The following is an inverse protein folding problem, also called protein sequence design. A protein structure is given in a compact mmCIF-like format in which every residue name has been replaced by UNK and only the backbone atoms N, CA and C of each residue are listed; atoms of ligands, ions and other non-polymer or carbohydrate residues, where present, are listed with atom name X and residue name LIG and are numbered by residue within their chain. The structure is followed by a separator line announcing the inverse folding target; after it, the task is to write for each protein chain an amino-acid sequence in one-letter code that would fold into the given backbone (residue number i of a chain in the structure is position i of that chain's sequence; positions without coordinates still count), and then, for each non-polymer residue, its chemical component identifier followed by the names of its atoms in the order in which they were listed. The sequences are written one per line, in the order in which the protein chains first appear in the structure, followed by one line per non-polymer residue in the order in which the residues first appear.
data_IF_756843121919
#
_entry.id   IF_756843121919
#
_cell.length_a   1.000
_cell.length_b   1.000
_cell.length_c   1.000
_cell.angle_alpha   90.00
_cell.angle_beta   90.00
_cell.angle_gamma   90.00
#
_symmetry.space_group_name_H-M   'P 1'
#
loop_
_entity.id
_entity.type
_entity.pdbx_description
1 polymer ?
#
# COMPACT_ATOMS: atom_id res chain seq x y z
N UNK A 1 33.47 -2.14 67.18
CA UNK A 1 33.58 -2.56 66.07
C UNK A 1 32.92 -3.95 65.85
N UNK A 2 32.81 -5.31 66.25
CA UNK A 2 31.65 -6.18 66.24
C UNK A 2 30.44 -6.39 65.98
N UNK A 3 29.91 -4.97 66.70
CA UNK A 3 27.99 -4.96 66.88
C UNK A 3 27.41 -4.12 65.84
N UNK A 4 28.23 -3.66 64.84
CA UNK A 4 28.00 -2.57 63.94
C UNK A 4 27.62 -3.62 62.68
N UNK A 5 28.48 -4.44 62.56
CA UNK A 5 28.55 -5.16 61.27
C UNK A 5 27.21 -6.56 61.29
N UNK A 6 27.18 -7.11 62.72
CA UNK A 6 26.07 -7.53 63.19
C UNK A 6 24.62 -7.79 62.60
N UNK A 7 24.21 -6.30 63.18
CA UNK A 7 23.11 -5.01 62.53
C UNK A 7 23.40 -5.24 60.98
N UNK A 8 23.88 -4.91 60.31
CA UNK A 8 23.81 -4.78 58.97
C UNK A 8 23.99 -6.40 58.70
N UNK A 9 24.60 -7.12 59.15
CA UNK A 9 24.08 -8.46 58.80
C UNK A 9 23.17 -8.97 58.49
N UNK A 10 22.15 -8.62 59.83
CA UNK A 10 20.69 -8.99 60.41
C UNK A 10 19.75 -7.89 59.54
N UNK A 11 19.92 -6.94 59.24
CA UNK A 11 19.38 -6.37 58.28
C UNK A 11 18.96 -6.88 56.63
N UNK A 12 20.24 -6.97 56.32
CA UNK A 12 20.50 -7.60 54.86
C UNK A 12 20.50 -9.04 54.45
N UNK A 13 19.86 -9.69 55.85
CA UNK A 13 19.24 -11.23 55.54
C UNK A 13 17.68 -10.89 55.92
N UNK A 14 17.09 -9.72 56.68
CA UNK A 14 16.35 -9.19 56.48
C UNK A 14 15.51 -9.19 55.36
N UNK A 15 15.79 -8.20 54.73
CA UNK A 15 15.77 -7.89 52.93
C UNK A 15 15.72 -9.38 52.41
N UNK A 16 16.30 -10.10 52.35
CA UNK A 16 16.38 -11.38 50.98
C UNK A 16 15.06 -11.93 51.79
N UNK A 17 15.04 -12.11 52.49
CA UNK A 17 13.59 -12.48 52.89
C UNK A 17 12.38 -11.87 52.58
N UNK A 18 12.39 -10.68 52.26
CA UNK A 18 11.15 -10.32 51.53
C UNK A 18 10.84 -9.97 50.52
N UNK A 19 11.93 -10.42 49.25
CA UNK A 19 11.77 -10.64 48.05
C UNK A 19 11.44 -11.94 47.41
N UNK A 20 11.20 -12.86 48.69
CA UNK A 20 11.03 -14.43 48.06
C UNK A 20 9.69 -14.95 48.87
N UNK A 21 8.67 -15.25 48.44
CA UNK A 21 7.64 -15.55 48.01
C UNK A 21 6.01 -14.90 47.38
N UNK A 22 5.77 -14.36 46.29
CA UNK A 22 4.30 -14.21 45.89
C UNK A 22 4.95 -16.30 45.20
N UNK A 23 3.96 -16.92 46.35
CA UNK A 23 3.85 -18.04 46.25
C UNK A 23 3.08 -18.15 44.42
N UNK A 24 3.47 -19.12 43.20
CA UNK A 24 2.67 -19.56 42.46
C UNK A 24 1.69 -19.88 43.31
N UNK A 25 0.64 -19.92 42.52
CA UNK A 25 -0.76 -20.63 42.30
C UNK A 25 -0.76 -21.61 41.74
N UNK A 26 -0.24 -23.06 42.17
CA UNK A 26 -0.18 -24.40 41.75
C UNK A 26 -1.69 -24.64 40.94
N UNK A 27 -2.65 -24.13 41.79
CA UNK A 27 -3.82 -24.42 41.33
C UNK A 27 -4.65 -23.43 40.36
N UNK A 28 -3.54 -22.93 38.95
CA UNK A 28 -4.62 -22.83 37.77
C UNK A 28 -4.97 -23.60 37.22
N UNK A 29 -6.37 -23.73 37.79
CA UNK A 29 -7.55 -24.10 37.46
C UNK A 29 -7.68 -23.98 35.98
N UNK A 30 -7.01 -24.58 34.91
CA UNK A 30 -7.26 -24.60 33.68
C UNK A 30 -8.41 -24.04 33.07
N UNK A 31 -7.84 -22.85 32.57
CA UNK A 31 -8.93 -21.92 32.24
C UNK A 31 -10.02 -22.46 31.18
N UNK A 32 -11.17 -22.75 31.92
CA UNK A 32 -12.42 -23.53 31.58
C UNK A 32 -12.26 -23.50 29.85
N UNK A 33 -12.10 -24.27 29.14
CA UNK A 33 -12.32 -24.70 28.25
C UNK A 33 -13.59 -24.17 27.62
N UNK A 34 -13.64 -22.82 26.91
CA UNK A 34 -14.50 -22.06 26.40
C UNK A 34 -15.28 -22.93 25.53
N UNK A 35 -15.51 -23.92 25.24
CA UNK A 35 -16.79 -24.78 24.34
C UNK A 35 -17.91 -23.50 24.23
N UNK A 36 -17.63 -23.72 22.50
CA UNK A 36 -18.74 -22.19 22.32
C UNK A 36 -18.21 -20.83 22.11
N UNK A 37 -17.22 -20.42 22.43
CA UNK A 37 -16.89 -19.28 21.64
C UNK A 37 -16.86 -18.67 20.50
N UNK A 38 -16.28 -19.92 19.44
CA UNK A 38 -16.50 -20.05 18.02
C UNK A 38 -17.50 -20.66 17.38
N UNK A 39 -18.61 -20.39 16.40
CA UNK A 39 -19.02 -21.07 15.97
C UNK A 39 -18.61 -22.15 15.10
N UNK A 40 -19.40 -23.56 14.92
CA UNK A 40 -18.98 -24.20 13.75
C UNK A 40 -18.74 -23.80 12.75
N UNK A 41 -17.71 -24.63 12.01
CA UNK A 41 -16.74 -23.86 10.78
C UNK A 41 -16.27 -22.27 10.86
N UNK A 42 -15.78 -21.34 11.69
CA UNK A 42 -15.04 -21.27 12.54
C UNK A 42 -13.48 -20.79 11.47
N UNK A 43 -12.85 -21.83 11.35
CA UNK A 43 -11.80 -22.29 11.03
C UNK A 43 -11.93 -22.89 9.20
N UNK A 44 -12.93 -22.61 9.46
CA UNK A 44 -13.23 -23.45 7.44
C UNK A 44 -13.56 -22.62 6.66
N UNK A 45 -12.57 -22.65 5.69
CA UNK A 45 -12.55 -21.81 4.24
C UNK A 45 -13.87 -21.81 3.85
N UNK A 46 -15.04 -21.07 3.23
CA UNK A 46 -15.98 -20.85 2.37
C UNK A 46 -17.22 -21.68 4.04
N UNK A 47 -17.09 -20.99 4.72
CA UNK A 47 -18.28 -21.14 5.96
C UNK A 47 -19.11 -19.52 5.95
N UNK A 48 -20.11 -19.90 6.23
CA UNK A 48 -20.93 -18.71 6.98
C UNK A 48 -20.07 -17.69 8.03
N UNK A 49 -19.81 -18.69 8.73
CA UNK A 49 -19.12 -18.60 10.02
C UNK A 49 -17.60 -18.66 9.75
N UNK A 50 -17.24 -18.39 8.78
CA UNK A 50 -15.08 -18.10 8.68
C UNK A 50 -14.72 -16.91 9.29
N UNK A 51 -13.66 -16.97 10.04
CA UNK A 51 -13.03 -16.50 11.08
C UNK A 51 -13.24 -15.05 10.34
N UNK A 52 -12.36 -14.71 8.58
CA UNK A 52 -12.50 -13.66 8.40
C UNK A 52 -13.92 -12.90 7.70
N UNK A 53 -14.81 -13.32 7.68
CA UNK A 53 -16.36 -12.61 7.82
C UNK A 53 -16.90 -12.32 9.03
N UNK A 54 -16.28 -12.57 10.37
CA UNK A 54 -16.24 -12.51 11.57
C UNK A 54 -15.65 -11.20 11.88
N UNK A 55 -14.51 -11.24 11.54
CA UNK A 55 -13.42 -10.02 11.45
C UNK A 55 -13.59 -9.11 11.09
N UNK A 56 -13.88 -9.52 9.60
CA UNK A 56 -14.96 -7.75 8.53
C UNK A 56 -16.02 -7.39 9.74
N UNK A 57 -17.20 -8.28 9.81
CA UNK A 57 -18.16 -7.56 10.89
C UNK A 57 -17.90 -6.91 12.03
N UNK A 58 -16.66 -6.84 12.90
CA UNK A 58 -16.19 -6.56 13.61
C UNK A 58 -15.26 -5.27 13.54
N UNK A 59 -15.02 -4.79 12.18
CA UNK A 59 -14.54 -3.88 11.82
C UNK A 59 -12.75 -4.05 11.81
N UNK A 60 -12.52 -5.55 12.08
CA UNK A 60 -11.17 -6.07 11.70
C UNK A 60 -10.23 -5.62 13.08
N UNK A 61 -11.25 -5.62 14.00
CA UNK A 61 -10.83 -5.61 15.45
C UNK A 61 -10.18 -6.66 15.72
N UNK A 62 -9.21 -7.07 16.28
CA UNK A 62 -7.98 -8.39 16.93
C UNK A 62 -7.85 -7.77 18.01
N UNK A 63 -8.32 -7.13 18.98
CA UNK A 63 -7.92 -6.87 20.54
C UNK A 63 -8.85 -7.80 21.37
N UNK A 64 -9.88 -8.04 21.16
CA UNK A 64 -10.41 -9.29 21.66
C UNK A 64 -10.24 -10.72 21.56
N UNK A 65 -9.30 -11.17 20.35
CA UNK A 65 -8.42 -12.51 20.57
C UNK A 65 -7.82 -12.47 21.34
N UNK A 66 -7.11 -11.35 21.37
CA UNK A 66 -5.67 -11.58 22.04
C UNK A 66 -5.81 -11.78 23.31
N UNK A 67 -6.88 -11.52 24.08
CA UNK A 67 -7.39 -12.16 25.49
C UNK A 67 -7.74 -13.52 26.00
N UNK A 68 -7.54 -14.37 24.91
CA UNK A 68 -7.41 -15.85 24.90
C UNK A 68 -6.35 -16.40 24.25
N UNK A 69 -6.14 -15.75 23.11
CA UNK A 69 -5.21 -16.31 22.28
C UNK A 69 -3.49 -15.78 21.99
N UNK A 70 -3.05 -15.40 23.41
CA UNK A 70 -2.04 -14.19 23.43
C UNK A 70 -2.00 -13.45 22.36
N UNK A 71 -0.94 -12.56 22.99
CA UNK A 71 -0.39 -11.08 22.10
C UNK A 71 -0.31 -11.13 21.19
N UNK A 72 0.52 -12.17 20.85
CA UNK A 72 1.22 -12.84 19.63
C UNK A 72 0.14 -14.08 18.92
N UNK A 73 -0.25 -14.01 18.84
CA UNK A 73 -1.26 -15.43 18.25
C UNK A 73 -0.96 -16.63 18.56
N UNK A 74 0.11 -16.83 19.49
CA UNK A 74 0.40 -18.11 19.60
C UNK A 74 -0.47 -19.35 20.19
N UNK A 75 -1.40 -18.88 20.52
CA UNK A 75 -2.12 -19.57 21.22
C UNK A 75 -2.75 -19.66 23.19
N UNK A 76 -2.43 -18.76 23.47
CA UNK A 76 -2.28 -18.60 24.94
C UNK A 76 -2.47 -19.41 25.71
N UNK A 77 -4.09 -18.73 26.20
CA UNK A 77 -4.77 -19.56 27.45
C UNK A 77 -5.56 -20.74 26.60
N UNK A 78 -5.75 -20.20 25.15
CA UNK A 78 -7.13 -21.12 24.22
C UNK A 78 -6.06 -22.54 24.00
N UNK A 79 -4.91 -22.40 23.62
CA UNK A 79 -3.97 -23.37 23.34
C UNK A 79 -4.16 -23.80 21.78
N UNK A 80 -4.76 -22.57 20.74
CA UNK A 80 -5.00 -22.97 19.65
C UNK A 80 -4.28 -21.61 19.21
N UNK A 81 -3.30 -21.66 18.26
CA UNK A 81 -2.30 -21.11 17.28
C UNK A 81 -2.76 -20.67 16.22
N UNK A 82 -3.01 -19.39 15.87
CA UNK A 82 -3.53 -18.39 14.58
C UNK A 82 -2.23 -18.49 13.64
N UNK A 83 -1.05 -18.68 14.31
CA UNK A 83 0.11 -18.79 13.02
C UNK A 83 0.06 -20.27 13.00
N UNK A 84 -0.21 -21.18 12.90
CA UNK A 84 -0.39 -21.97 12.17
C UNK A 84 -1.15 -22.06 10.77
N UNK A 85 -2.15 -21.38 10.46
CA UNK A 85 -2.11 -21.19 9.31
C UNK A 85 -1.94 -19.66 8.56
N UNK A 86 -1.40 -18.49 9.69
CA UNK A 86 -1.27 -17.54 9.15
C UNK A 86 0.34 -17.29 9.55
N UNK A 87 1.51 -18.15 8.73
CA UNK A 87 2.60 -18.09 9.61
C UNK A 87 3.87 -17.03 8.92
N UNK A 88 2.64 -15.39 8.76
CA UNK A 88 3.75 -14.79 8.18
C UNK A 88 3.90 -14.13 10.06
N UNK A 89 5.39 -12.84 9.34
CA UNK A 89 5.82 -12.30 10.88
C UNK A 89 5.04 -11.49 11.97
N UNK A 90 3.43 -10.97 11.30
CA UNK A 90 3.08 -10.40 11.87
C UNK A 90 1.82 -11.32 12.27
N UNK A 91 1.88 -12.88 12.22
CA UNK A 91 0.80 -13.55 12.01
C UNK A 91 -0.58 -13.13 11.74
N UNK A 92 -2.07 -13.47 11.78
CA UNK A 92 -2.89 -12.81 11.44
C UNK A 92 -3.13 -11.36 11.04
N UNK A 93 -2.30 -10.59 11.57
CA UNK A 93 -2.31 -9.31 11.41
C UNK A 93 -1.45 -8.40 10.28
N UNK A 94 -0.77 -9.41 9.61
CA UNK A 94 0.53 -9.05 8.26
C UNK A 94 -0.92 -8.63 7.43
N UNK A 95 -0.40 -7.27 6.54
CA UNK A 95 -1.62 -6.54 6.01
C UNK A 95 -1.61 -7.64 5.14
N UNK A 96 -1.29 -8.35 4.06
CA UNK A 96 -1.50 -9.11 3.28
C UNK A 96 -2.68 -10.20 3.35
N UNK A 97 -2.87 -10.12 4.75
CA UNK A 97 -3.53 -11.16 5.29
C UNK A 97 -5.28 -10.62 4.93
N UNK A 98 -5.26 -9.41 4.63
CA UNK A 98 -6.34 -8.87 4.60
C UNK A 98 -7.07 -8.40 3.30
N UNK A 99 -6.22 -8.28 2.84
CA UNK A 99 -6.18 -7.35 0.91
C UNK A 99 -4.87 -7.71 0.67
N UNK A 100 -4.55 -7.97 -0.63
CA UNK A 100 -3.59 -8.03 -1.33
C UNK A 100 -3.54 -9.84 -1.78
N UNK A 101 -1.83 -10.39 -1.63
CA UNK A 101 -1.68 -11.91 -2.11
C UNK A 101 -1.37 -12.39 -0.60
N UNK A 102 -1.76 -13.31 -0.13
CA UNK A 102 -2.04 -13.95 1.26
C UNK A 102 -0.69 -14.70 1.03
N UNK A 103 -0.31 -15.25 -0.05
CA UNK A 103 1.21 -16.20 0.13
C UNK A 103 2.33 -15.05 -0.15
N UNK A 104 2.13 -13.74 -0.26
CA UNK A 104 3.51 -13.02 -0.80
C UNK A 104 2.76 -11.65 0.65
N UNK A 105 3.89 -11.41 1.41
CA UNK A 105 3.82 -10.13 2.45
C UNK A 105 4.65 -9.09 1.52
N UNK A 106 5.27 -8.85 0.80
CA UNK A 106 5.45 -7.62 0.10
C UNK A 106 4.60 -7.18 -1.47
N UNK A 107 3.22 -8.59 -1.34
CA UNK A 107 2.05 -7.97 -2.25
C UNK A 107 1.39 -7.61 -1.36
N UNK A 108 1.07 -6.33 -0.54
CA UNK A 108 -0.16 -5.88 0.05
C UNK A 108 -1.37 -5.14 -0.66
N UNK A 109 -0.73 -4.43 -2.35
CA UNK A 109 -1.93 -4.29 -2.75
C UNK A 109 -2.85 -4.54 -3.08
N UNK A 110 -4.06 -4.83 -3.44
CA UNK A 110 -5.12 -5.46 -3.82
C UNK A 110 -4.75 -5.80 -5.45
N UNK A 111 -4.69 -7.18 -5.64
CA UNK A 111 -5.37 -8.11 -6.50
C UNK A 111 -6.54 -8.36 -5.39
N UNK A 112 -6.41 -8.99 -4.58
CA UNK A 112 -7.66 -9.43 -3.57
C UNK A 112 -7.76 -8.21 -2.43
N UNK A 113 -9.26 -7.88 -2.95
CA UNK A 113 -9.85 -6.30 -1.92
C UNK A 113 -10.71 -6.88 -0.83
N UNK A 114 -10.53 -6.49 0.12
CA UNK A 114 -11.36 -6.87 1.80
C UNK A 114 -12.42 -7.32 1.64
N UNK A 115 -13.91 -7.60 0.31
CA UNK A 115 -14.41 -8.41 0.34
C UNK A 115 -14.14 -9.74 -0.48
N UNK A 116 -12.64 -9.70 -0.78
CA UNK A 116 -12.71 -11.11 -1.02
C UNK A 116 -12.87 -11.48 -2.61
N UNK A 117 -12.60 -10.18 -3.38
CA UNK A 117 -13.11 -10.01 -4.29
C UNK A 117 -11.98 -10.15 -5.06
N UNK A 118 -11.32 -11.10 -6.68
CA UNK A 118 -10.09 -11.26 -6.88
C UNK A 118 -10.36 -10.70 -8.59
N UNK A 119 -11.67 -10.60 -8.96
CA UNK A 119 -12.14 -10.06 -10.47
C UNK A 119 -11.91 -8.60 -10.44
N UNK A 120 -11.36 -7.58 -11.40
CA UNK A 120 -11.06 -6.04 -11.98
C UNK A 120 -12.41 -5.64 -12.06
N UNK A 121 -13.94 -6.52 -12.15
CA UNK A 121 -15.02 -5.62 -12.11
C UNK A 121 -15.03 -5.51 -10.97
N UNK A 122 -14.89 -5.79 -9.46
CA UNK A 122 -14.57 -4.77 -8.06
C UNK A 122 -13.70 -3.77 -7.90
N UNK A 123 -14.28 -2.84 -7.09
CA UNK A 123 -13.72 -1.59 -7.33
C UNK A 123 -12.71 -1.74 -6.89
N UNK A 124 -12.63 -2.21 -5.30
CA UNK A 124 -11.01 -2.32 -4.64
C UNK A 124 -9.99 -3.47 -5.80
N UNK A 125 -10.54 -3.84 -7.08
CA UNK A 125 -9.43 -4.57 -7.59
C UNK A 125 -9.08 -3.87 -9.18
N UNK A 126 -7.76 -3.22 -9.60
CA UNK A 126 -7.79 -3.00 -10.28
C UNK A 126 -6.28 -2.59 -10.91
N UNK A 127 -6.19 -1.18 -11.46
CA UNK A 127 -4.59 -0.70 -11.71
C UNK A 127 -3.80 -1.16 -10.51
N UNK A 128 -3.68 -1.28 -9.45
CA UNK A 128 -2.74 -1.13 -8.24
C UNK A 128 -1.50 -1.85 -8.67
N UNK A 129 -1.41 -3.40 -9.41
CA UNK A 129 0.00 -3.28 -9.61
C UNK A 129 0.39 -3.20 -10.48
N UNK A 130 -0.44 -2.72 -11.23
CA UNK A 130 0.57 -1.86 -12.52
C UNK A 130 1.27 -0.61 -11.65
N UNK A 131 0.15 0.25 -10.80
CA UNK A 131 1.15 1.57 -10.08
C UNK A 131 1.64 1.56 -8.95
N UNK A 132 1.72 0.29 -8.03
CA UNK A 132 2.40 0.02 -7.23
C UNK A 132 4.23 -0.81 -7.25
N UNK A 133 3.74 -2.33 -8.28
CA UNK A 133 4.82 -3.25 -8.60
C UNK A 133 5.63 -3.03 -9.79
N UNK A 134 4.86 -2.64 -10.87
CA UNK A 134 4.64 -2.95 -12.55
C UNK A 134 5.16 -1.41 -13.33
N UNK A 135 5.37 -0.25 -12.38
CA UNK A 135 5.49 0.51 -13.68
C UNK A 135 6.81 0.50 -14.18
N UNK A 136 6.54 0.56 -15.55
CA UNK A 136 7.60 0.75 -16.26
C UNK A 136 8.12 1.80 -17.13
N UNK A 137 6.94 2.99 -16.54
CA UNK A 137 6.70 4.51 -17.10
C UNK A 137 7.17 5.29 -16.54
N UNK A 138 6.96 4.86 -14.99
CA UNK A 138 7.84 6.35 -13.90
C UNK A 138 7.82 5.35 -12.95
N UNK A 139 8.90 5.57 -11.69
CA UNK A 139 8.70 5.36 -10.37
C UNK A 139 7.42 4.57 -9.75
N UNK A 140 7.46 3.79 -9.22
CA UNK A 140 6.51 3.02 -8.40
C UNK A 140 5.73 4.18 -7.18
N UNK A 141 4.66 4.35 -7.41
CA UNK A 141 3.48 5.12 -6.82
C UNK A 141 3.47 4.22 -5.25
N UNK A 142 3.65 5.31 -3.98
CA UNK A 142 3.09 5.05 -2.66
C UNK A 142 2.04 5.20 -2.45
N UNK A 143 1.21 4.30 -1.49
CA UNK A 143 0.04 4.03 -0.85
C UNK A 143 -0.89 5.72 -0.80
N UNK A 144 -0.21 6.64 -0.15
CA UNK A 144 -0.53 7.76 -0.24
C UNK A 144 -0.59 8.88 -1.40
N UNK A 145 -0.27 8.43 -2.59
CA UNK A 145 -0.33 8.85 -3.83
C UNK A 145 -1.84 9.01 -4.27
N UNK A 146 -2.45 8.00 -3.80
CA UNK A 146 -3.52 7.77 -4.03
C UNK A 146 -4.62 7.40 -2.92
N UNK A 147 -4.46 7.12 -1.52
CA UNK A 147 -5.13 7.26 -0.23
C UNK A 147 -4.95 8.27 0.64
N UNK A 148 -5.57 8.96 1.28
CA UNK A 148 -5.77 9.71 2.00
C UNK A 148 -5.08 8.95 3.53
N UNK A 149 -3.69 9.80 4.08
CA UNK A 149 -3.02 8.93 5.11
C UNK A 149 -3.32 9.67 6.55
N UNK A 150 -4.77 10.13 6.74
CA UNK A 150 -5.15 11.17 7.91
C UNK A 150 -5.09 9.96 9.32
N UNK A 151 -3.85 9.76 9.71
CA UNK A 151 -3.13 9.12 10.73
C UNK A 151 -4.00 9.78 12.15
N UNK A 152 -5.36 9.53 12.02
CA UNK A 152 -5.61 10.08 13.36
C UNK A 152 -5.43 9.73 14.61
N UNK A 153 -4.95 8.22 14.71
CA UNK A 153 -4.69 7.53 15.84
C UNK A 153 -2.93 7.00 16.29
N UNK A 154 -2.40 7.68 15.76
CA UNK A 154 -0.88 7.34 16.01
C UNK A 154 -0.24 5.97 15.67
N UNK A 155 -1.44 5.10 15.20
CA UNK A 155 -0.79 3.61 14.54
C UNK A 155 -0.91 3.51 13.17
N UNK A 156 -0.30 3.66 12.17
CA UNK A 156 -0.79 2.99 10.68
C UNK A 156 -1.67 2.18 10.60
N UNK A 157 -1.94 1.18 11.49
CA UNK A 157 -2.93 -0.13 10.99
C UNK A 157 -4.43 0.24 11.41
N UNK A 158 -4.02 1.11 12.64
CA UNK A 158 -5.89 1.35 13.73
C UNK A 158 -6.26 2.38 12.73
N UNK A 159 -5.72 3.20 12.15
CA UNK A 159 -6.22 4.45 11.25
C UNK A 159 -6.54 3.75 9.63
N UNK A 160 -5.99 2.64 9.67
CA UNK A 160 -5.99 2.19 7.57
C UNK A 160 -7.10 1.37 8.21
N UNK A 161 -7.58 1.24 9.14
CA UNK A 161 -8.88 -0.14 9.32
C UNK A 161 -10.12 0.78 9.44
N UNK A 162 -10.23 2.17 9.80
CA UNK A 162 -11.21 2.88 9.85
C UNK A 162 -12.00 3.36 8.82
N UNK A 163 -12.99 3.07 8.43
CA UNK A 163 -13.57 2.97 6.98
C UNK A 163 -13.66 2.81 6.21
N UNK A 164 -14.39 2.08 5.31
CA UNK A 164 -14.60 1.27 4.32
C UNK A 164 -15.52 2.02 3.26
N UNK A 165 -14.69 2.09 1.93
CA UNK A 165 -13.71 1.44 1.29
C UNK A 165 -12.66 2.58 1.65
N UNK A 166 -11.11 2.33 1.28
CA UNK A 166 -10.27 3.07 1.47
C UNK A 166 -10.22 4.44 1.13
N UNK A 167 -10.34 5.29 1.81
CA UNK A 167 -10.45 7.03 1.27
C UNK A 167 -9.37 7.32 -0.17
N UNK A 168 -9.82 7.95 -0.86
CA UNK A 168 -8.72 8.15 -1.89
C UNK A 168 -8.95 10.19 -1.88
N UNK A 169 -7.99 10.46 -2.18
CA UNK A 169 -7.35 11.98 -2.26
C UNK A 169 -6.91 12.05 -4.04
N UNK A 170 -6.95 11.40 -4.43
CA UNK A 170 -7.13 11.59 -5.91
C UNK A 170 -8.23 12.51 -6.71
N UNK A 171 -7.84 14.10 -7.18
CA UNK A 171 -8.61 14.75 -7.69
C UNK A 171 -8.97 14.12 -9.24
N UNK A 172 -9.97 13.75 -9.66
CA UNK A 172 -10.49 13.14 -10.84
C UNK A 172 -10.47 11.85 -11.03
N UNK A 173 -10.60 10.91 -9.94
CA UNK A 173 -11.21 9.93 -9.85
C UNK A 173 -12.73 9.80 -10.08
N UNK A 174 -13.57 9.40 -11.02
CA UNK A 174 -14.86 8.85 -10.77
C UNK A 174 -15.07 7.55 -10.34
N UNK A 175 -15.63 7.40 -9.23
CA UNK A 175 -16.22 5.81 -8.70
C UNK A 175 -17.14 5.58 -9.24
N UNK A 176 -18.42 6.22 -10.15
CA UNK A 176 -19.20 5.66 -10.85
C UNK A 176 -18.80 4.76 -12.15
N UNK A 177 -17.50 5.66 -12.73
CA UNK A 177 -17.91 5.10 -14.19
C UNK A 177 -15.81 4.49 -13.91
N UNK A 178 -15.23 4.25 -12.52
CA UNK A 178 -14.14 4.18 -12.35
C UNK A 178 -13.00 4.28 -13.48
N UNK A 179 -12.94 5.49 -13.26
CA UNK A 179 -12.12 6.51 -14.40
C UNK A 179 -11.50 7.80 -13.70
N UNK A 180 -10.11 7.73 -14.34
CA UNK A 180 -9.21 8.64 -14.15
C UNK A 180 -8.89 9.90 -14.83
N UNK A 181 -9.16 11.19 -14.67
CA UNK A 181 -9.03 12.03 -15.18
C UNK A 181 -8.25 13.24 -14.33
N UNK A 182 -7.91 13.98 -15.24
CA UNK A 182 -7.07 15.58 -14.94
C UNK A 182 -5.58 15.14 -14.10
N UNK A 183 -5.10 13.99 -14.34
CA UNK A 183 -4.05 13.57 -13.82
C UNK A 183 -2.68 13.80 -14.59
N UNK A 184 -1.67 14.36 -14.51
CA UNK A 184 -0.41 14.53 -15.22
C UNK A 184 -0.08 13.48 -16.02
N UNK A 185 0.07 12.01 -15.35
CA UNK A 185 0.30 10.55 -15.49
C UNK A 185 -0.41 10.31 -16.96
N UNK A 186 -1.55 11.11 -16.67
CA UNK A 186 -2.49 10.50 -17.90
C UNK A 186 -2.74 11.77 -18.82
N UNK A 187 -1.65 12.61 -19.01
CA UNK A 187 -1.41 13.33 -20.34
C UNK A 187 -2.44 14.44 -19.50
N UNK A 188 -2.46 15.05 -18.74
CA UNK A 188 -2.99 16.40 -18.79
C UNK A 188 -1.83 17.28 -17.96
N UNK A 189 -1.59 17.81 -18.95
CA UNK A 189 -0.21 18.50 -18.55
C UNK A 189 -0.18 19.83 -19.68
N UNK A 190 -0.22 20.80 -20.16
CA UNK A 190 0.18 22.14 -21.11
C UNK A 190 1.55 22.89 -20.72
N UNK A 191 1.63 22.95 -21.60
CA UNK A 191 3.05 23.83 -21.41
C UNK A 191 3.40 25.01 -22.45
N UNK A 192 2.73 26.21 -21.75
CA UNK A 192 2.34 27.39 -22.83
C UNK A 192 3.56 28.21 -23.29
N UNK A 193 3.41 28.35 -24.44
CA UNK A 193 4.75 29.33 -24.99
C UNK A 193 5.17 30.34 -24.60
N UNK A 194 4.18 31.39 -23.71
CA UNK A 194 4.89 32.53 -23.00
C UNK A 194 5.54 32.10 -21.32
N UNK A 195 5.44 30.77 -20.84
CA UNK A 195 6.11 30.16 -20.31
C UNK A 195 7.36 29.48 -20.32
N UNK A 196 7.89 29.58 -21.82
CA UNK A 196 9.26 29.06 -21.75
C UNK A 196 10.15 29.85 -21.82
N UNK A 197 11.16 29.36 -22.03
CA UNK A 197 12.46 30.24 -21.59
C UNK A 197 12.87 30.88 -23.02
N UNK A 198 13.81 32.30 -22.95
CA UNK A 198 14.05 32.69 -24.25
C UNK A 198 14.92 32.37 -25.03
N UNK A 199 14.45 32.24 -26.55
CA UNK A 199 15.25 31.64 -27.55
C UNK A 199 14.86 30.28 -27.52
N UNK A 200 13.87 29.30 -26.65
CA UNK A 200 13.33 28.31 -27.08
C UNK A 200 11.63 28.47 -27.47
N UNK A 201 11.03 29.32 -28.31
CA UNK A 201 9.61 29.61 -28.29
C UNK A 201 9.60 29.29 -30.17
N UNK A 202 10.64 28.61 -30.40
CA UNK A 202 10.75 28.17 -31.97
C UNK A 202 10.21 26.53 -32.07
N UNK A 203 9.99 26.11 -31.09
CA UNK A 203 9.64 24.67 -30.51
C UNK A 203 8.17 24.77 -30.48
N UNK A 204 7.40 25.87 -30.01
CA UNK A 204 5.95 25.78 -30.13
C UNK A 204 5.23 26.05 -31.45
N UNK A 205 4.92 25.28 -32.35
CA UNK A 205 3.84 25.58 -33.36
C UNK A 205 2.35 25.62 -33.05
N UNK A 206 2.14 26.40 -32.03
CA UNK A 206 0.94 26.59 -31.18
C UNK A 206 1.03 27.69 -30.27
N UNK A 207 0.07 27.66 -29.30
CA UNK A 207 0.34 28.79 -28.19
C UNK A 207 0.92 27.83 -27.15
N UNK A 208 0.39 26.28 -27.34
CA UNK A 208 1.06 25.34 -26.02
C UNK A 208 0.97 24.45 -26.94
N UNK A 209 2.25 23.55 -25.81
CA UNK A 209 2.51 22.15 -26.23
C UNK A 209 1.77 21.50 -25.28
N UNK A 210 1.03 20.76 -25.49
CA UNK A 210 -0.39 19.97 -24.43
C UNK A 210 -0.37 17.68 -24.70
N UNK A 211 -0.45 17.64 -23.68
CA UNK A 211 -0.55 16.30 -23.79
C UNK A 211 -2.20 15.62 -24.24
N UNK A 212 -2.75 14.59 -23.88
CA UNK A 212 -4.10 13.97 -24.94
C UNK A 212 -5.00 13.87 -23.85
N UNK A 213 -4.57 14.50 -22.65
CA UNK A 213 -5.65 14.01 -21.31
C UNK A 213 -6.77 12.64 -21.00
N UNK A 214 -5.54 11.17 -21.03
CA UNK A 214 -6.30 10.39 -21.34
C UNK A 214 -7.17 9.83 -19.87
N UNK A 215 -8.06 9.40 -20.00
CA UNK A 215 -9.22 8.93 -18.92
C UNK A 215 -8.82 7.67 -18.74
N UNK A 216 -8.26 6.94 -18.09
CA UNK A 216 -8.28 5.42 -18.18
C UNK A 216 -9.33 4.92 -17.44
N UNK A 217 -9.69 3.49 -17.43
CA UNK A 217 -10.50 2.60 -16.51
C UNK A 217 -9.49 1.93 -15.73
N UNK A 218 -9.64 2.30 -14.36
CA UNK A 218 -9.04 1.89 -13.42
C UNK A 218 -9.68 0.10 -13.01
N UNK A 219 -10.07 -0.45 -13.51
CA UNK A 219 -10.55 -1.75 -13.62
C UNK A 219 -10.55 -2.66 -15.06
N UNK A 220 -9.60 -1.84 -15.88
CA UNK A 220 -9.16 -2.66 -17.40
C UNK A 220 -7.55 -2.67 -17.06
N UNK A 221 -7.23 -3.45 -17.04
CA UNK A 221 -5.93 -4.21 -17.21
C UNK A 221 -5.66 -4.83 -18.16
N UNK A 222 -5.74 -4.74 -19.22
CA UNK A 222 -5.54 -5.68 -20.09
C UNK A 222 -4.22 -5.01 -21.24
N UNK A 223 -3.63 -4.17 -20.31
CA UNK A 223 -2.55 -3.18 -20.80
C UNK A 223 -2.79 -1.63 -22.17
N UNK A 224 -4.01 -1.98 -22.16
CA UNK A 224 -4.41 -0.78 -23.46
C UNK A 224 -4.22 0.35 -22.67
N UNK A 225 -4.59 0.86 -20.90
CA UNK A 225 -4.63 1.87 -20.35
C UNK A 225 -3.21 3.04 -20.77
N UNK A 226 -2.20 2.23 -20.72
CA UNK A 226 -1.04 3.31 -20.63
C UNK A 226 -0.19 2.70 -22.06
N UNK A 227 -0.79 1.93 -22.73
CA UNK A 227 -0.41 2.24 -24.50
C UNK A 227 0.70 3.77 -24.96
N UNK A 228 1.67 3.29 -25.29
CA UNK A 228 2.37 4.76 -25.91
C UNK A 228 1.32 5.39 -27.32
N UNK A 229 0.83 6.55 -26.92
CA UNK A 229 0.25 7.89 -27.76
C UNK A 229 -1.04 7.63 -26.89
N UNK A 230 -1.51 7.31 -25.79
CA UNK A 230 -2.27 7.82 -25.11
C UNK A 230 -2.35 8.86 -24.02
N UNK A 231 -1.07 8.81 -23.79
CA UNK A 231 -0.87 9.82 -22.75
C UNK A 231 -0.67 11.59 -23.39
N UNK A 232 0.51 11.40 -24.60
CA UNK A 232 1.01 12.57 -25.36
C UNK A 232 1.12 11.33 -26.74
N UNK A 233 0.97 12.20 -27.66
CA UNK A 233 1.39 12.24 -29.17
C UNK A 233 3.19 12.00 -29.13
N UNK A 234 3.62 11.60 -30.27
CA UNK A 234 5.15 11.51 -30.16
C UNK A 234 5.41 12.25 -32.12
N UNK A 235 5.84 13.60 -31.98
CA UNK A 235 5.99 14.47 -30.69
C UNK A 235 4.14 14.88 -30.42
N UNK A 236 4.65 15.52 -29.11
CA UNK A 236 3.28 16.04 -28.39
C UNK A 236 2.28 17.21 -29.32
N UNK A 237 1.25 17.45 -28.77
CA UNK A 237 0.49 18.29 -30.45
C UNK A 237 1.24 19.53 -29.72
N UNK A 238 1.45 20.31 -30.75
CA UNK A 238 1.62 21.54 -30.70
C UNK A 238 3.23 22.31 -30.79
N UNK A 239 3.79 20.66 -30.64
CA UNK A 239 5.35 20.32 -30.85
C UNK A 239 5.80 21.13 -31.98
N UNK A 240 7.23 21.28 -32.23
CA UNK A 240 8.02 21.31 -33.50
C UNK A 240 8.27 20.14 -34.23
N UNK A 241 7.94 19.51 -35.11
CA UNK A 241 8.05 18.27 -35.96
C UNK A 241 9.50 17.96 -36.20
N UNK A 242 10.38 17.01 -35.58
CA UNK A 242 11.80 16.82 -35.73
C UNK A 242 11.29 15.32 -36.72
N UNK A 243 10.83 15.40 -37.69
CA UNK A 243 11.05 13.87 -38.48
C UNK A 243 9.57 13.19 -37.76
N UNK A 244 9.25 12.17 -38.57
CA UNK A 244 7.96 11.02 -38.61
C UNK A 244 8.99 10.20 -37.84
N UNK A 245 8.91 10.42 -36.32
CA UNK A 245 9.81 8.96 -35.86
C UNK A 245 8.63 8.51 -34.58
N UNK A 246 8.31 6.80 -34.90
CA UNK A 246 7.26 6.57 -33.83
C UNK A 246 7.86 6.05 -32.53
N UNK A 247 9.10 5.99 -32.51
CA UNK A 247 9.93 5.03 -31.39
C UNK A 247 10.83 6.87 -30.53
N UNK A 248 10.74 7.84 -31.12
CA UNK A 248 10.92 8.77 -29.87
C UNK A 248 12.68 9.11 -30.17
N UNK A 249 13.44 8.00 -30.82
CA UNK A 249 15.00 7.59 -30.64
C UNK A 249 15.59 9.04 -31.27
N UNK A 250 14.69 9.84 -32.04
CA UNK A 250 15.17 11.07 -33.40
C UNK A 250 14.83 12.07 -31.91
N UNK A 251 14.32 12.37 -30.33
CA UNK A 251 14.49 13.35 -29.86
C UNK A 251 15.24 12.98 -28.73
N UNK A 252 15.88 11.87 -28.80
CA UNK A 252 17.09 11.58 -27.69
C UNK A 252 18.47 11.95 -28.61
N UNK A 253 18.54 11.38 -30.02
CA UNK A 253 19.49 11.23 -30.75
C UNK A 253 20.06 12.48 -31.29
N UNK A 254 19.08 13.83 -31.34
CA UNK A 254 18.78 15.15 -31.64
C UNK A 254 19.45 16.22 -30.54
N UNK A 255 19.65 15.44 -29.39
CA UNK A 255 20.01 16.53 -28.13
C UNK A 255 18.84 17.62 -27.43
N UNK A 256 17.24 17.00 -28.09
CA UNK A 256 16.79 18.12 -27.28
C UNK A 256 15.86 17.63 -26.22
N UNK A 257 15.81 16.25 -25.77
CA UNK A 257 15.52 15.04 -24.34
C UNK A 257 16.14 14.07 -24.30
N UNK A 258 17.68 14.32 -23.88
CA UNK A 258 19.05 13.34 -23.60
C UNK A 258 18.48 12.97 -22.23
N UNK A 259 17.70 13.64 -21.41
CA UNK A 259 17.39 13.08 -20.09
C UNK A 259 16.49 12.28 -19.85
N UNK A 260 15.16 11.92 -21.16
CA UNK A 260 13.79 11.18 -20.78
C UNK A 260 14.40 9.84 -21.12
N UNK A 261 15.81 9.67 -21.80
CA UNK A 261 16.30 8.28 -22.20
C UNK A 261 17.55 7.82 -21.67
N UNK A 262 17.92 6.74 -21.53
CA UNK A 262 19.20 5.90 -20.79
C UNK A 262 19.73 5.52 -22.01
N UNK A 263 20.96 6.05 -21.84
CA UNK A 263 22.18 5.90 -22.78
C UNK A 263 22.20 4.10 -23.78
N UNK A 264 21.02 3.68 -23.48
CA UNK A 264 20.95 2.09 -23.85
C UNK A 264 19.63 2.63 -24.73
N UNK A 265 18.80 3.52 -25.19
CA UNK A 265 17.39 3.63 -25.77
C UNK A 265 16.79 3.52 -24.92
N UNK A 266 16.58 2.82 -23.68
CA UNK A 266 15.01 2.64 -23.00
C UNK A 266 15.19 4.24 -21.95
N UNK A 267 13.33 3.96 -21.55
CA UNK A 267 13.11 5.19 -21.16
C UNK A 267 13.64 5.49 -19.73
N UNK A 268 14.21 6.49 -19.42
CA UNK A 268 14.69 6.76 -17.96
C UNK A 268 13.10 6.92 -17.04
N UNK A 269 12.94 6.23 -16.28
CA UNK A 269 11.78 6.20 -15.44
C UNK A 269 11.68 7.48 -14.34
N UNK A 270 13.12 7.58 -14.19
CA UNK A 270 12.70 9.02 -13.06
C UNK A 270 12.94 10.43 -13.18
N UNK A 271 12.57 10.22 -14.69
CA UNK A 271 12.42 11.42 -15.60
C UNK A 271 11.44 11.69 -16.35
N UNK A 272 10.91 10.63 -16.84
CA UNK A 272 9.72 10.35 -18.05
C UNK A 272 8.32 10.93 -17.81
N UNK A 273 7.69 10.76 -16.26
CA UNK A 273 6.38 11.03 -16.03
C UNK A 273 6.98 11.53 -14.31
N UNK A 274 7.92 12.28 -14.70
CA UNK A 274 7.83 13.06 -12.53
C UNK A 274 7.43 14.25 -12.04
N UNK A 275 6.74 14.70 -13.25
CA UNK A 275 5.63 16.22 -13.04
C UNK A 275 6.87 17.19 -13.06
N UNK A 276 7.83 17.50 -13.67
CA UNK A 276 8.96 18.17 -14.32
C UNK A 276 9.24 18.22 -15.51
N UNK A 277 9.73 19.84 -16.12
CA UNK A 277 10.05 20.21 -17.36
C UNK A 277 11.44 19.45 -17.55
N UNK A 278 11.93 18.23 -17.77
CA UNK A 278 13.37 17.88 -18.53
C UNK A 278 14.06 18.52 -19.61
N UNK A 279 13.90 19.65 -18.89
CA UNK A 279 14.92 20.13 -20.34
C UNK A 279 16.41 20.55 -20.17
N UNK A 280 17.31 20.23 -20.87
CA UNK A 280 18.75 20.82 -21.19
C UNK A 280 19.03 22.07 -21.89
#
# INVERSE_FOLDING_TARGET
MRSKYIIITLVLVTSTFLYNCSEVQDEITQAPILEGVHPDGFAKLGSQDFHGTILKARNWDMSGCKSCHASDFSGGLSGTSCNDCHTQANGPEACNTCHGVFADETKIAPPRDLDNNFETTAKGVGAHTTHIYENELSLPLGCFDCHSGDFASGNFVTAHIDGLPAEMKLDGYNQSELTCSNTYCHGNFEFKKDDVEEGFEYIHKGEAIVGENFSPKWNQVDGTQAACGTCHLMPPRGHLLEGSDPDGITCSSNNCHPSAYNEDGSLNIYNHANGEKNLN
#
